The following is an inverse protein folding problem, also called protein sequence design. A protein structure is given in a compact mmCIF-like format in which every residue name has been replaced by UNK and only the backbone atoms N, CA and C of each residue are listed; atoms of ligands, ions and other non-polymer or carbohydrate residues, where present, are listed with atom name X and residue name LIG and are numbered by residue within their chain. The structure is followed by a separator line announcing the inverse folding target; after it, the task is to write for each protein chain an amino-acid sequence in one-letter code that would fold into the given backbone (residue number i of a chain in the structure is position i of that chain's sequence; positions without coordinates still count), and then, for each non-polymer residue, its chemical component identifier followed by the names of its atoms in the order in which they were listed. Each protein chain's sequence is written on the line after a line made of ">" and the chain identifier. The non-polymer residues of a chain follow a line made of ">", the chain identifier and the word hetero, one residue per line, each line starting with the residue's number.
data_IF_578671845387
#
_entry.id   IF_578671845387
#
_cell.length_a   1.000
_cell.length_b   1.000
_cell.length_c   1.000
_cell.angle_alpha   90.00
_cell.angle_beta   90.00
_cell.angle_gamma   90.00
#
_symmetry.space_group_name_H-M   'P 1'
#
loop_
_entity.id
_entity.type
_entity.pdbx_description
1 polymer ?
#
# COMPACT_ATOMS: atom_id res chain seq x y z
N UNK A 1 -9.91 30.05 -22.58
CA UNK A 1 -8.83 30.04 -21.29
C UNK A 1 -8.57 28.82 -21.09
N UNK A 2 -7.00 28.93 -21.44
CA UNK A 2 -6.12 27.73 -20.89
C UNK A 2 -6.48 27.20 -19.70
N UNK A 3 -6.98 26.26 -19.61
CA UNK A 3 -6.48 25.54 -17.98
C UNK A 3 -4.71 24.63 -17.78
N UNK A 4 -4.15 24.84 -18.69
CA UNK A 4 -2.97 24.57 -18.91
C UNK A 4 -1.77 25.55 -18.49
N UNK A 5 -1.58 25.69 -17.55
CA UNK A 5 -0.54 26.40 -16.86
C UNK A 5 0.70 24.93 -17.08
N UNK A 6 1.78 25.38 -18.17
CA UNK A 6 2.98 24.40 -18.27
C UNK A 6 3.91 24.81 -17.41
N UNK A 7 3.86 25.29 -15.98
CA UNK A 7 4.87 25.86 -14.78
C UNK A 7 4.89 24.60 -13.88
N UNK A 8 3.85 24.10 -13.58
CA UNK A 8 3.52 23.62 -12.41
C UNK A 8 3.32 21.69 -12.84
N UNK A 9 4.63 21.41 -13.53
CA UNK A 9 4.81 20.12 -13.89
C UNK A 9 5.57 19.03 -12.89
N UNK A 10 5.54 19.22 -11.90
CA UNK A 10 6.66 18.41 -10.80
C UNK A 10 6.19 16.86 -10.82
N UNK A 11 7.49 16.23 -11.93
CA UNK A 11 7.65 15.61 -12.20
C UNK A 11 7.73 14.53 -11.08
N UNK A 12 8.78 14.91 -10.53
CA UNK A 12 9.24 14.68 -9.13
C UNK A 12 8.03 14.36 -8.49
N UNK A 13 8.53 13.25 -7.55
CA UNK A 13 7.49 12.47 -6.42
C UNK A 13 7.78 13.69 -5.28
N UNK A 14 6.42 13.93 -5.03
CA UNK A 14 6.09 14.83 -3.62
C UNK A 14 6.42 14.63 -2.16
N UNK A 15 6.85 12.99 -2.27
CA UNK A 15 7.52 12.33 -0.92
C UNK A 15 9.25 12.48 -0.65
N UNK A 16 9.28 12.44 -1.62
CA UNK A 16 10.98 12.15 -1.61
C UNK A 16 11.63 13.40 -2.81
N UNK A 17 11.02 13.99 -3.18
CA UNK A 17 11.28 14.95 -3.80
C UNK A 17 12.52 14.73 -4.91
N UNK A 18 13.01 13.63 -4.91
CA UNK A 18 14.48 13.00 -5.84
C UNK A 18 13.72 12.47 -7.13
N UNK A 19 13.31 11.58 -7.26
CA UNK A 19 12.92 10.89 -8.69
C UNK A 19 11.78 11.33 -9.37
N UNK A 20 11.21 10.75 -10.71
CA UNK A 20 10.23 11.05 -10.97
C UNK A 20 9.28 10.15 -10.72
N UNK A 21 7.83 11.09 -10.37
CA UNK A 21 6.90 9.73 -10.29
C UNK A 21 5.98 9.22 -11.19
N UNK A 22 6.59 8.30 -11.54
CA UNK A 22 6.12 6.48 -11.99
C UNK A 22 5.13 6.04 -11.50
N UNK A 23 4.75 5.34 -11.92
CA UNK A 23 3.71 4.71 -11.38
C UNK A 23 4.08 3.24 -10.17
N UNK A 24 5.27 2.62 -10.78
CA UNK A 24 6.59 1.78 -9.72
C UNK A 24 6.78 3.02 -8.33
N UNK A 25 7.26 4.30 -9.05
CA UNK A 25 8.02 4.62 -7.75
C UNK A 25 6.83 5.17 -6.76
N UNK A 26 5.70 5.43 -7.46
CA UNK A 26 4.17 6.26 -6.66
C UNK A 26 3.92 4.94 -5.43
N UNK A 27 3.68 3.38 -6.06
CA UNK A 27 3.44 2.69 -5.09
C UNK A 27 4.40 1.44 -4.44
N UNK A 28 5.66 1.71 -5.15
CA UNK A 28 6.37 1.09 -4.48
C UNK A 28 7.87 1.39 -4.26
N UNK A 29 8.45 2.28 -4.78
CA UNK A 29 9.93 2.43 -4.65
C UNK A 29 10.46 3.90 -4.29
N UNK A 30 9.28 4.87 -4.28
CA UNK A 30 9.41 6.08 -3.56
C UNK A 30 9.99 5.50 -1.80
N UNK A 31 11.19 6.28 -1.09
CA UNK A 31 11.62 5.60 0.12
C UNK A 31 10.62 5.72 1.10
N UNK A 32 9.52 6.42 1.12
CA UNK A 32 8.25 6.37 2.30
C UNK A 32 7.37 5.27 1.91
N UNK A 33 7.18 5.40 0.94
CA UNK A 33 6.08 4.08 0.21
C UNK A 33 6.82 2.53 0.36
N UNK A 34 8.03 2.52 0.07
CA UNK A 34 8.93 1.50 0.30
C UNK A 34 8.84 0.75 1.78
N UNK A 35 9.46 1.71 3.17
CA UNK A 35 9.45 1.80 4.21
C UNK A 35 7.79 1.15 4.96
N UNK A 36 6.59 1.61 4.27
CA UNK A 36 5.51 1.11 4.18
C UNK A 36 5.47 -0.41 3.88
N UNK A 37 5.76 -0.90 2.89
CA UNK A 37 5.73 -2.16 2.58
C UNK A 37 6.82 -3.11 3.14
N UNK A 38 7.74 -2.39 3.43
CA UNK A 38 8.45 -2.96 5.12
C UNK A 38 7.82 -3.37 5.82
N UNK A 39 7.55 -2.23 6.92
CA UNK A 39 6.93 -2.87 7.63
C UNK A 39 5.57 -3.72 7.90
N UNK A 40 4.88 -3.61 6.48
CA UNK A 40 3.40 -4.53 5.89
C UNK A 40 3.99 -6.05 5.83
N UNK A 41 5.35 -6.66 5.61
CA UNK A 41 6.27 -7.32 5.14
C UNK A 41 6.73 -8.02 6.77
N UNK A 42 7.59 -6.97 7.41
CA UNK A 42 7.38 -7.54 8.69
C UNK A 42 6.10 -7.43 9.69
N UNK A 43 4.53 -7.14 9.51
CA UNK A 43 3.84 -7.76 10.18
C UNK A 43 3.18 -8.66 10.09
N UNK A 44 3.12 -8.74 8.27
CA UNK A 44 1.92 -10.00 7.95
C UNK A 44 2.59 -10.99 6.81
N UNK A 45 3.83 -10.66 6.77
CA UNK A 45 4.42 -11.49 5.54
C UNK A 45 5.60 -11.98 5.67
N UNK A 46 5.96 -13.36 4.92
CA UNK A 46 7.45 -14.13 5.26
C UNK A 46 8.41 -13.26 5.12
N UNK A 47 9.57 -13.18 5.79
CA UNK A 47 10.84 -12.41 6.33
C UNK A 47 11.48 -12.41 4.96
N UNK A 48 10.86 -13.51 4.08
CA UNK A 48 11.59 -13.51 2.49
C UNK A 48 10.86 -12.46 1.75
N UNK A 49 10.21 -12.17 1.63
CA UNK A 49 9.24 -11.42 1.14
C UNK A 49 9.79 -9.91 0.20
N UNK A 50 10.14 -9.69 -0.80
CA UNK A 50 10.60 -8.43 -1.13
C UNK A 50 9.30 -7.54 -1.78
N UNK A 51 9.99 -6.37 -1.90
CA UNK A 51 9.02 -5.38 -2.37
C UNK A 51 8.64 -5.79 -4.19
N UNK A 52 10.02 -6.26 -4.61
CA UNK A 52 9.57 -6.68 -5.85
C UNK A 52 8.99 -8.06 -6.07
N UNK A 53 8.27 -9.02 -5.39
CA UNK A 53 7.43 -10.17 -5.38
C UNK A 53 6.01 -9.55 -5.28
N UNK A 54 6.01 -8.20 -3.75
CA UNK A 54 4.83 -7.65 -4.10
C UNK A 54 4.26 -6.74 -5.57
N UNK A 55 4.88 -6.37 -5.95
CA UNK A 55 4.99 -5.57 -7.15
C UNK A 55 4.26 -6.58 -8.48
N UNK A 56 5.42 -7.62 -8.13
CA UNK A 56 4.93 -8.56 -9.26
C UNK A 56 3.16 -8.79 -9.39
N UNK A 57 3.07 -9.39 -7.78
CA UNK A 57 1.69 -10.07 -7.91
C UNK A 57 0.83 -9.49 -7.99
N UNK A 58 0.95 -7.66 -7.13
CA UNK A 58 -0.26 -6.84 -7.99
C UNK A 58 -0.16 -6.60 -9.37
N UNK A 59 0.53 -6.38 -10.07
CA UNK A 59 0.82 -6.61 -11.46
C UNK A 59 0.51 -7.37 -12.11
N UNK A 60 0.52 -8.65 -11.93
CA UNK A 60 0.10 -10.13 -12.63
C UNK A 60 -1.35 -10.18 -11.96
N UNK A 61 -1.77 -10.06 -10.62
CA UNK A 61 -2.79 -10.41 -9.69
C UNK A 61 -2.47 -12.02 -9.50
N UNK A 62 -1.57 -12.53 -9.41
CA UNK A 62 -0.66 -13.73 -9.34
C UNK A 62 -0.34 -13.65 -8.06
N UNK A 63 -1.03 -14.40 -6.87
CA UNK A 63 -0.37 -14.36 -5.37
C UNK A 63 -0.36 -15.59 -4.90
N UNK A 64 -0.10 -16.53 -5.44
CA UNK A 64 0.49 -17.82 -5.33
C UNK A 64 2.18 -17.67 -4.67
N UNK A 65 2.93 -16.96 -5.20
CA UNK A 65 4.63 -16.70 -4.38
C UNK A 65 4.27 -15.74 -3.36
N UNK A 66 3.30 -15.42 -2.80
CA UNK A 66 2.86 -14.54 -1.55
C UNK A 66 2.71 -15.34 -1.01
N UNK A 67 3.04 -15.62 0.93
CA UNK A 67 3.13 -16.13 1.68
C UNK A 67 3.37 -15.59 3.11
N UNK A 68 1.97 -15.73 3.79
CA UNK A 68 1.72 -14.63 4.81
C UNK A 68 3.04 -15.49 6.03
N UNK A 69 2.85 -14.64 7.04
CA UNK A 69 3.43 -15.94 8.77
C UNK A 69 2.75 -16.72 9.37
N UNK A 70 3.42 -17.44 10.05
CA UNK A 70 2.39 -18.26 10.57
C UNK A 70 1.47 -17.72 11.58
N UNK A 71 0.27 -17.91 11.54
CA UNK A 71 -0.85 -17.73 12.40
C UNK A 71 -1.37 -16.44 12.09
N UNK A 72 -1.16 -16.06 10.87
CA UNK A 72 -1.90 -14.53 10.19
C UNK A 72 -2.91 -15.17 9.30
N UNK A 73 -4.07 -14.67 9.89
CA UNK A 73 -5.56 -15.32 9.36
C UNK A 73 -5.83 -14.37 8.48
N UNK A 74 -5.47 -14.09 7.66
CA UNK A 74 -5.80 -12.95 5.82
C UNK A 74 -4.99 -13.86 4.86
N UNK A 75 -5.58 -14.13 4.04
CA UNK A 75 -5.10 -14.22 2.99
C UNK A 75 -3.95 -13.47 2.73
N UNK A 76 -2.96 -13.83 1.39
CA UNK A 76 -2.17 -12.84 1.20
C UNK A 76 -2.87 -11.97 -0.12
N UNK A 77 -3.62 -12.64 -1.14
CA UNK A 77 -4.72 -11.43 -1.83
C UNK A 77 -5.39 -10.02 -0.81
N UNK A 78 -5.78 -10.48 -0.08
CA UNK A 78 -6.61 -9.42 1.41
C UNK A 78 -5.59 -8.67 1.65
N UNK A 79 -4.76 -9.08 2.15
CA UNK A 79 -3.65 -7.83 2.71
C UNK A 79 -3.07 -7.27 1.60
N UNK A 80 -2.99 -7.91 0.43
CA UNK A 80 -2.08 -6.91 -0.56
C UNK A 80 -2.94 -5.76 -1.22
N UNK A 81 -4.28 -6.30 -1.33
CA UNK A 81 -5.66 -5.18 -2.22
C UNK A 81 -6.09 -4.55 -1.14
N UNK A 82 -6.20 -4.67 0.38
CA UNK A 82 -6.30 -3.74 1.29
C UNK A 82 -5.16 -2.75 1.62
N UNK A 83 -3.92 -3.21 1.98
CA UNK A 83 -2.10 -2.40 1.67
C UNK A 83 -2.44 -1.06 0.48
N UNK A 84 -2.73 -1.49 -0.36
CA UNK A 84 -2.73 -0.87 -1.87
C UNK A 84 -3.94 0.20 -2.02
N UNK A 85 -4.48 0.08 -1.30
CA UNK A 85 -6.15 0.98 -1.08
C UNK A 85 -5.61 1.83 0.14
N UNK A 86 -5.24 1.58 1.65
CA UNK A 86 -4.89 2.12 2.20
C UNK A 86 -3.50 3.57 1.94
N UNK A 87 -2.98 2.86 0.92
CA UNK A 87 -1.24 3.44 0.75
C UNK A 87 -2.19 4.93 -0.44
N UNK A 88 -2.87 3.82 -1.66
CA UNK A 88 -3.57 5.37 -2.19
C UNK A 88 -4.58 6.40 -1.42
N UNK A 89 -5.42 5.81 -0.21
CA UNK A 89 -6.19 6.80 0.44
C UNK A 89 -5.24 7.61 0.97
N UNK A 90 -4.35 7.09 1.80
CA UNK A 90 -3.14 7.71 2.45
C UNK A 90 -1.91 9.28 1.28
N UNK A 91 -2.31 8.54 0.48
CA UNK A 91 -1.40 9.37 -0.53
C UNK A 91 -1.91 9.96 -1.14
N UNK A 92 -3.47 10.49 -1.20
CA UNK A 92 -4.26 11.45 -1.86
C UNK A 92 -5.03 12.26 -0.60
N UNK A 93 -4.92 11.58 0.70
CA UNK A 93 -4.93 12.55 1.78
C UNK A 93 -3.82 13.33 1.80
N UNK A 94 -2.74 13.50 1.79
CA UNK A 94 -1.75 14.51 1.82
C UNK A 94 -1.45 14.93 0.19
N UNK A 95 -1.94 14.98 -0.70
CA UNK A 95 -2.20 15.65 -1.88
C UNK A 95 -3.23 16.48 -1.85
N UNK A 96 -4.40 15.96 -1.47
CA UNK A 96 -6.01 16.86 -1.14
C UNK A 96 -5.86 17.55 0.27
N UNK A 97 -5.39 17.23 1.31
CA UNK A 97 -5.62 17.72 2.59
C UNK A 97 -4.41 18.11 3.35
N UNK A 98 -3.34 17.89 3.09
CA UNK A 98 -2.14 18.25 3.32
C UNK A 98 -1.67 17.26 4.70
N UNK A 99 -2.49 16.06 4.74
CA UNK A 99 -2.10 15.22 6.09
C UNK A 99 -1.04 14.14 6.21
N UNK A 100 -0.31 14.54 6.67
CA UNK A 100 1.53 13.85 6.79
C UNK A 100 1.29 12.67 6.45
N UNK A 101 1.68 12.08 5.33
CA UNK A 101 2.10 10.21 5.51
C UNK A 101 3.26 9.98 6.27
N UNK A 102 2.19 8.97 6.97
CA UNK A 102 3.43 8.04 8.14
C UNK A 102 3.25 6.74 7.94
N UNK A 103 4.41 6.23 7.61
CA UNK A 103 4.21 4.41 7.08
C UNK A 103 3.49 3.75 8.08
N UNK A 104 3.98 4.03 9.39
CA UNK A 104 3.79 3.55 10.48
C UNK A 104 1.80 3.40 10.85
N UNK A 105 1.38 4.47 10.26
CA UNK A 105 0.16 5.08 10.34
C UNK A 105 -0.98 4.04 9.44
N UNK A 106 -0.45 4.28 8.09
CA UNK A 106 -0.78 3.88 7.13
C UNK A 106 -0.71 2.01 7.15
N UNK A 107 0.35 1.16 7.82
CA UNK A 107 -0.12 0.24 8.43
C UNK A 107 -0.83 -0.14 9.76
N UNK A 108 -0.99 0.60 10.33
CA UNK A 108 -2.15 0.65 11.67
C UNK A 108 -3.24 0.31 10.68
N UNK A 109 -3.95 1.39 9.91
CA UNK A 109 -5.08 1.60 9.01
C UNK A 109 -5.21 0.46 8.38
N UNK A 110 -4.31 -0.14 7.76
CA UNK A 110 -4.18 -1.55 6.84
C UNK A 110 -4.54 -3.21 7.61
N UNK A 111 -4.03 -2.84 9.28
CA UNK A 111 -4.71 -3.98 10.08
C UNK A 111 -5.87 -3.67 10.84
N UNK A 112 -5.98 -2.39 10.68
CA UNK A 112 -7.72 -1.90 11.53
C UNK A 112 -8.82 -2.97 10.05
N UNK A 113 -8.19 -2.30 8.71
CA UNK A 113 -9.10 -2.72 7.40
C UNK A 113 -9.13 -4.08 7.46
N UNK A 114 -8.08 -4.86 7.89
CA UNK A 114 -8.25 -6.15 7.76
C UNK A 114 -8.51 -7.25 8.80
N UNK A 115 -8.71 -6.48 10.13
CA UNK A 115 -9.81 -6.67 11.34
C UNK A 115 -11.17 -6.87 10.75
N UNK A 116 -11.32 -5.48 10.56
CA UNK A 116 -12.94 -5.30 10.17
C UNK A 116 -13.60 -6.33 9.14
N UNK A 117 -12.55 -6.57 7.89
CA UNK A 117 -12.90 -7.67 6.32
C UNK A 117 -13.32 -8.67 7.15
N UNK A 118 -12.39 -9.21 7.93
CA UNK A 118 -11.98 -10.35 8.80
C UNK A 118 -13.66 -10.95 9.44
N UNK A 119 -13.76 -10.10 10.37
CA UNK A 119 -14.76 -9.50 10.86
C UNK A 119 -15.97 -10.26 10.08
N UNK A 120 -16.71 -9.24 8.93
CA UNK A 120 -17.50 -9.38 8.51
C UNK A 120 -17.68 -10.29 7.60
N UNK A 121 -16.43 -10.96 6.78
CA UNK A 121 -16.30 -12.19 6.22
C UNK A 121 -16.77 -13.57 7.04
N UNK A 122 -16.89 -13.57 8.95
CA UNK A 122 -17.20 -14.23 9.77
C UNK A 122 -18.07 -14.20 10.21
N UNK A 123 -19.04 -13.11 9.92
CA UNK A 123 -20.68 -12.80 10.54
C UNK A 123 -21.75 -13.85 10.11
N UNK A 124 -21.05 -14.24 8.43
CA UNK A 124 -21.85 -15.08 7.59
C UNK A 124 -22.07 -16.37 8.30
N UNK A 125 -21.35 -16.64 8.93
CA UNK A 125 -21.32 -18.33 9.52
C UNK A 125 -22.05 -18.30 10.24
N UNK A 126 -22.66 -17.24 10.92
CA UNK A 126 -23.50 -17.50 12.35
C UNK A 126 -25.26 -17.06 11.89
N UNK A 127 -24.89 -16.81 10.47
CA UNK A 127 -26.74 -16.86 9.81
C UNK A 127 -27.49 -18.23 9.90
#
# INVERSE_FOLDING_TARGET
>A
MSIYNSEFYQVNCLFCLQDSETIPHFFFFCPIKSSFWTQLIDEFLWPGTTIQDIQAALTTLNFERISVKPFCPYAPTVILIIAISELWKSHWRFVVDQIPFHPNIVVSATSAALKKRFAEDHLSDFQ
#
